data_IF_988512569756
#
_entry.id   IF_988512569756
#
_cell.length_a   1.000
_cell.length_b   1.000
_cell.length_c   1.000
_cell.angle_alpha   90.00
_cell.angle_beta   90.00
_cell.angle_gamma   90.00
#
_symmetry.space_group_name_H-M   'P 1'
#
loop_
_entity.id
_entity.type
_entity.pdbx_description
1 polymer ?
#
# COMPACT_ATOMS: atom_id res chain seq x y z
N UNK A 1 -2.18 1.27 17.26
CA UNK A 1 -2.93 1.70 15.81
C UNK A 1 -3.41 0.66 15.25
N UNK A 2 -4.57 0.45 15.07
CA UNK A 2 -5.01 -1.24 14.21
C UNK A 2 -4.43 -1.22 12.62
N UNK A 3 -3.96 -0.46 12.13
CA UNK A 3 -3.01 -0.21 11.25
C UNK A 3 -1.78 -1.02 11.48
N UNK A 4 -1.13 -0.72 12.09
CA UNK A 4 0.11 -1.62 12.63
C UNK A 4 0.45 -3.13 12.50
N UNK A 5 -1.01 -3.87 13.14
CA UNK A 5 -1.20 -5.00 13.06
C UNK A 5 -1.99 -5.53 12.37
N UNK A 6 -2.37 -4.96 11.22
CA UNK A 6 -3.02 -5.34 9.94
C UNK A 6 -2.31 -6.07 8.75
N UNK A 7 -2.72 -6.77 8.05
CA UNK A 7 -2.52 -7.41 6.27
C UNK A 7 -3.32 -6.69 5.51
N UNK A 8 -2.69 -5.23 4.84
CA UNK A 8 -3.61 -4.80 3.34
C UNK A 8 -3.70 -5.81 2.39
N UNK A 9 -4.86 -5.47 1.79
CA UNK A 9 -5.00 -6.09 0.56
C UNK A 9 -5.09 -5.08 -0.63
N UNK A 10 -4.50 -4.76 -1.53
CA UNK A 10 -4.81 -3.08 -2.16
C UNK A 10 -5.81 -3.99 -3.17
N UNK A 11 -6.78 -3.01 -3.55
CA UNK A 11 -7.51 -3.29 -4.96
C UNK A 11 -7.54 -1.87 -5.46
N UNK A 12 -7.45 -1.72 -7.07
CA UNK A 12 -7.55 -1.02 -8.26
C UNK A 12 -8.99 -1.44 -8.64
N UNK A 13 -10.06 -0.14 -8.06
CA UNK A 13 -11.23 -0.64 -8.31
C UNK A 13 -11.85 -1.06 -10.24
N UNK A 14 -11.30 0.04 -10.30
CA UNK A 14 -11.82 0.25 -11.82
C UNK A 14 -11.42 -1.02 -12.97
N UNK A 15 -9.95 -1.13 -12.51
CA UNK A 15 -9.84 -2.95 -13.27
C UNK A 15 -10.24 -4.26 -12.78
N UNK A 16 -10.02 -3.88 -11.06
CA UNK A 16 -10.34 -5.29 -10.50
C UNK A 16 -12.18 -5.60 -11.05
N UNK A 17 -12.86 -4.18 -11.52
CA UNK A 17 -14.13 -4.30 -11.90
C UNK A 17 -14.45 -4.95 -12.97
N UNK A 18 -13.79 -4.31 -14.02
CA UNK A 18 -13.44 -4.81 -15.29
C UNK A 18 -14.25 -3.37 -15.67
N UNK A 19 -14.24 -2.23 -15.52
CA UNK A 19 -14.98 -1.00 -15.84
C UNK A 19 -14.01 -0.81 -16.96
N UNK A 20 -14.80 0.14 -18.08
CA UNK A 20 -14.11 0.79 -19.17
C UNK A 20 -13.44 1.91 -18.68
N UNK A 21 -12.21 2.02 -19.75
CA UNK A 21 -11.24 3.12 -19.35
C UNK A 21 -11.61 4.28 -19.14
N UNK A 22 -12.64 4.54 -20.43
CA UNK A 22 -12.92 6.28 -20.13
C UNK A 22 -14.37 6.54 -19.85
N UNK A 23 -14.63 7.18 -18.80
CA UNK A 23 -15.80 7.65 -18.71
C UNK A 23 -17.47 7.63 -19.52
N UNK A 24 -17.84 6.64 -18.95
CA UNK A 24 -18.80 6.55 -20.39
C UNK A 24 -20.42 7.00 -19.62
N UNK A 25 -20.06 7.53 -18.95
CA UNK A 25 -21.47 8.10 -18.02
C UNK A 25 -22.77 6.94 -17.88
N UNK A 26 -22.36 5.94 -17.96
CA UNK A 26 -23.18 4.84 -17.37
C UNK A 26 -23.05 3.87 -16.10
N UNK A 27 -23.77 4.13 -15.33
CA UNK A 27 -24.20 3.83 -13.78
C UNK A 27 -24.73 2.18 -14.21
N UNK A 28 -23.26 1.41 -13.62
CA UNK A 28 -23.35 0.06 -13.69
C UNK A 28 -22.79 -0.36 -12.30
N UNK A 29 -23.55 -0.77 -11.24
CA UNK A 29 -22.95 -1.68 -10.25
C UNK A 29 -21.75 -2.43 -9.55
N UNK A 30 -20.99 -2.30 -10.63
CA UNK A 30 -19.86 -3.25 -10.59
C UNK A 30 -19.15 -3.40 -9.37
N UNK A 31 -19.08 -2.51 -8.41
CA UNK A 31 -18.65 -2.29 -7.19
C UNK A 31 -18.83 -3.25 -6.46
N UNK A 32 -19.87 -3.85 -6.67
CA UNK A 32 -20.62 -5.28 -5.09
C UNK A 32 -19.57 -6.18 -5.92
N UNK A 33 -19.06 -6.60 -7.13
CA UNK A 33 -18.14 -7.83 -7.25
C UNK A 33 -17.15 -7.95 -5.69
N UNK A 34 -16.64 -7.15 -4.85
CA UNK A 34 -15.95 -7.10 -4.04
C UNK A 34 -16.60 -7.77 -2.88
N UNK A 35 -17.76 -7.78 -2.99
CA UNK A 35 -18.50 -8.93 -1.69
C UNK A 35 -18.48 -9.89 -1.85
N UNK A 36 -18.13 -10.38 -2.97
CA UNK A 36 -18.15 -11.95 -3.65
C UNK A 36 -16.67 -12.57 -3.22
N UNK A 37 -15.59 -11.42 -2.89
CA UNK A 37 -13.91 -11.77 -2.89
C UNK A 37 -13.89 -11.72 -1.20
N UNK A 38 -14.77 -11.45 -0.29
CA UNK A 38 -14.61 -10.91 0.85
C UNK A 38 -13.85 -12.30 1.63
N UNK A 39 -14.69 -13.34 1.34
CA UNK A 39 -14.19 -14.81 1.66
C UNK A 39 -12.70 -15.51 1.61
N UNK A 40 -12.45 -14.75 -0.01
CA UNK A 40 -10.92 -15.00 -0.64
C UNK A 40 -10.33 -14.03 0.76
N UNK A 41 -10.58 -13.08 0.67
CA UNK A 41 -9.87 -11.77 1.47
C UNK A 41 -9.40 -12.49 3.03
N UNK A 42 -10.39 -12.79 3.23
CA UNK A 42 -10.25 -13.35 4.84
C UNK A 42 -9.52 -14.61 4.87
N UNK A 43 -9.67 -15.28 4.41
CA UNK A 43 -9.07 -16.83 4.59
C UNK A 43 -7.78 -16.51 3.74
N UNK A 44 -6.79 -15.43 3.02
CA UNK A 44 -5.48 -15.04 2.88
C UNK A 44 -5.05 -14.25 4.24
N UNK A 45 -6.35 -13.79 4.92
CA UNK A 45 -5.84 -13.37 6.27
C UNK A 45 -5.37 -11.88 6.13
N UNK A 46 -5.83 -11.07 5.38
CA UNK A 46 -5.72 -9.98 5.22
C UNK A 46 -7.24 -9.55 5.77
N UNK A 47 -6.78 -7.82 6.62
CA UNK A 47 -7.99 -7.90 7.93
C UNK A 47 -8.10 -5.85 7.49
N UNK A 48 -7.56 -5.50 6.38
CA UNK A 48 -7.79 -4.00 5.63
C UNK A 48 -7.59 -3.97 4.23
N UNK A 49 -8.48 -3.30 3.75
CA UNK A 49 -8.36 -2.84 2.27
C UNK A 49 -7.91 -1.89 1.99
N UNK A 50 -6.81 -1.35 0.96
CA UNK A 50 -6.67 -0.43 0.14
C UNK A 50 -7.41 0.00 -0.60
N UNK A 51 -8.45 0.72 -1.01
CA UNK A 51 -9.25 0.83 -2.85
C UNK A 51 -8.18 1.72 -3.27
N UNK A 52 -7.43 1.53 -4.38
CA UNK A 52 -6.86 2.88 -5.24
C UNK A 52 -8.45 3.42 -5.12
N UNK A 53 -8.36 4.98 -6.52
CA UNK A 53 -9.57 5.80 -6.53
C UNK A 53 -10.84 5.21 -6.78
N UNK A 54 -12.17 5.24 -5.94
CA UNK A 54 -13.21 4.67 -6.27
C UNK A 54 -14.05 6.31 -6.65
N UNK A 55 -13.66 7.44 -6.33
CA UNK A 55 -14.58 8.39 -6.85
C UNK A 55 -14.50 8.77 -8.29
N UNK A 56 -16.14 9.12 -9.08
CA UNK A 56 -16.11 10.09 -10.17
C UNK A 56 -14.81 10.62 -10.83
N UNK A 57 -14.48 9.78 -12.28
CA UNK A 57 -13.06 10.39 -12.88
C UNK A 57 -13.52 10.65 -13.84
N UNK A 58 -12.70 10.73 -14.65
CA UNK A 58 -12.42 11.01 -16.35
C UNK A 58 -12.03 9.57 -16.57
N UNK A 59 -10.58 9.17 -16.51
CA UNK A 59 -10.55 7.91 -17.21
C UNK A 59 -10.03 6.66 -15.66
N UNK A 60 -8.57 6.92 -15.51
CA UNK A 60 -8.04 5.65 -14.52
C UNK A 60 -8.10 6.26 -12.85
N UNK A 61 -9.24 6.94 -12.48
CA UNK A 61 -9.57 7.13 -11.08
C UNK A 61 -8.35 8.29 -10.47
N UNK A 62 -7.38 8.73 -10.86
CA UNK A 62 -6.57 9.94 -10.43
C UNK A 62 -6.84 11.16 -10.88
N UNK A 63 -7.97 11.39 -12.20
CA UNK A 63 -8.16 12.26 -12.23
C UNK A 63 -9.84 12.83 -12.14
N UNK A 64 -9.54 13.00 -10.59
CA UNK A 64 -11.59 13.28 -10.22
C UNK A 64 -12.24 14.27 -11.15
N UNK A 65 -13.24 13.93 -10.76
CA UNK A 65 -14.51 14.66 -11.31
C UNK A 65 -15.32 15.30 -10.16
N UNK A 66 -15.65 14.55 -8.91
CA UNK A 66 -16.28 15.07 -8.06
C UNK A 66 -16.06 14.00 -6.50
N UNK A 67 -15.59 14.45 -5.83
CA UNK A 67 -15.13 13.46 -4.52
C UNK A 67 -16.19 13.23 -4.13
N UNK A 68 -17.71 13.62 -3.96
CA UNK A 68 -18.81 13.12 -3.69
C UNK A 68 -19.74 12.24 -4.38
N UNK A 69 -19.57 11.62 -5.19
CA UNK A 69 -20.41 10.42 -5.45
C UNK A 69 -18.88 9.55 -6.37
N UNK A 70 -18.99 8.46 -5.99
CA UNK A 70 -18.74 7.03 -6.39
C UNK A 70 -18.75 7.27 -8.09
N UNK A 71 -17.37 7.01 -8.85
CA UNK A 71 -17.57 6.97 -10.22
C UNK A 71 -18.86 5.63 -10.83
N UNK A 72 -19.27 6.41 -11.83
CA UNK A 72 -20.53 5.49 -12.19
C UNK A 72 -20.30 4.23 -12.79
N UNK A 73 -18.81 4.18 -13.32
CA UNK A 73 -18.76 2.99 -13.65
C UNK A 73 -18.92 1.73 -12.82
N UNK A 74 -18.43 2.06 -11.74
CA UNK A 74 -18.58 1.53 -10.17
C UNK A 74 -19.59 0.88 -10.03
N UNK A 75 -20.27 2.11 -9.63
CA UNK A 75 -21.92 2.10 -9.27
C UNK A 75 -22.49 2.82 -8.34
N UNK A 76 -23.30 3.00 -7.45
CA UNK A 76 -23.72 4.31 -6.24
C UNK A 76 -23.02 4.70 -5.43
N UNK A 77 -23.06 5.43 -4.25
CA UNK A 77 -22.77 5.43 -3.60
C UNK A 77 -23.26 4.59 -2.84
N UNK A 78 -24.33 4.51 -2.87
CA UNK A 78 -25.40 3.45 -1.94
C UNK A 78 -24.60 2.00 -2.01
N UNK A 79 -24.27 1.35 -3.43
CA UNK A 79 -23.64 0.08 -3.88
C UNK A 79 -22.17 0.14 -3.14
N UNK A 80 -21.76 1.52 -3.06
CA UNK A 80 -20.07 1.23 -2.33
C UNK A 80 -20.22 1.19 -0.87
N UNK A 81 -21.13 2.08 -0.06
CA UNK A 81 -21.23 1.82 1.53
C UNK A 81 -22.68 0.67 1.82
N UNK A 82 -22.86 -0.31 0.76
CA UNK A 82 -22.98 -1.51 0.77
C UNK A 82 -21.43 -2.80 1.04
N UNK A 83 -20.68 -2.15 0.21
CA UNK A 83 -19.34 -3.08 0.08
C UNK A 83 -18.66 -2.34 1.35
N UNK A 84 -18.92 -1.60 1.90
CA UNK A 84 -18.14 -0.63 3.45
C UNK A 84 -18.96 -1.44 4.46
N UNK A 85 -19.70 -1.69 4.40
CA UNK A 85 -20.74 -2.23 5.23
C UNK A 85 -20.39 -3.87 5.69
N UNK A 86 -20.54 -4.89 4.35
CA UNK A 86 -20.07 -5.95 4.45
C UNK A 86 -18.56 -6.18 4.51
N UNK A 87 -17.59 -5.53 4.30
CA UNK A 87 -16.42 -5.72 4.74
C UNK A 87 -16.03 -5.31 6.43
N UNK A 88 -16.74 -4.83 7.12
CA UNK A 88 -16.84 -4.53 8.43
C UNK A 88 -17.46 -5.28 8.96
N UNK A 89 -18.26 -5.78 8.50
CA UNK A 89 -19.25 -7.33 9.18
C UNK A 89 -18.52 -8.23 9.32
N UNK A 90 -17.29 -8.21 8.36
CA UNK A 90 -16.18 -9.48 7.90
C UNK A 90 -14.85 -8.88 9.09
N UNK A 91 -15.25 -7.92 9.45
CA UNK A 91 -13.66 -7.81 10.32
C UNK A 91 -12.43 -7.10 9.51
N UNK A 92 -12.87 -6.57 8.43
CA UNK A 92 -12.11 -6.29 7.71
C UNK A 92 -11.96 -4.30 7.73
N UNK A 93 -11.42 -3.61 7.41
CA UNK A 93 -10.64 -2.26 7.65
C UNK A 93 -10.83 -1.38 6.36
N UNK A 94 -11.40 -0.27 6.29
CA UNK A 94 -11.50 0.03 5.29
C UNK A 94 -10.62 1.17 4.85
N UNK A 95 -9.59 1.50 3.94
CA UNK A 95 -8.82 2.61 3.55
C UNK A 95 -8.93 3.13 2.15
N UNK A 96 -9.47 4.35 1.80
CA UNK A 96 -9.98 4.94 0.76
C UNK A 96 -8.43 5.60 0.18
N UNK A 97 -8.14 5.58 -1.07
CA UNK A 97 -7.06 6.63 -1.77
C UNK A 97 -7.48 7.98 -1.74
N UNK A 98 -6.98 8.97 -1.39
CA UNK A 98 -7.27 10.50 -1.56
C UNK A 98 -6.37 11.40 -2.35
N UNK A 99 -6.80 11.27 -3.10
CA UNK A 99 -6.40 12.35 -4.42
C UNK A 99 -6.54 13.84 -4.55
N UNK A 100 -5.51 14.67 -3.54
CA UNK A 100 -5.89 15.49 -3.36
C UNK A 100 -4.87 16.79 -3.76
N UNK A 101 -3.62 16.51 -4.54
CA UNK A 101 -2.76 17.49 -5.22
C UNK A 101 -3.58 17.95 -6.08
N UNK A 102 -4.33 16.92 -7.25
CA UNK A 102 -4.80 16.95 -8.15
C UNK A 102 -6.02 16.72 -8.58
N UNK A 103 -6.89 17.33 -9.68
CA UNK A 103 -8.19 16.63 -10.12
C UNK A 103 -8.31 16.63 -11.88
N UNK A 104 -8.93 15.99 -12.25
CA UNK A 104 -9.33 15.94 -13.75
C UNK A 104 -9.84 16.92 -13.82
N UNK A 105 -10.05 17.07 -16.01
CA UNK A 105 -10.28 18.72 -16.39
C UNK A 105 -11.90 18.54 -16.23
N UNK A 106 -12.17 17.77 -16.34
CA UNK A 106 -13.81 17.27 -15.74
C UNK A 106 -14.28 17.56 -14.75
N UNK A 107 -13.18 17.85 -13.21
CA UNK A 107 -13.73 18.41 -12.30
C UNK A 107 -14.62 19.75 -12.48
N UNK A 108 -15.91 19.65 -11.65
CA UNK A 108 -16.66 20.46 -11.53
C UNK A 108 -16.43 22.24 -11.60
N UNK A 109 -15.26 22.49 -10.29
CA UNK A 109 -15.01 23.75 -10.37
C UNK A 109 -14.11 24.20 -11.58
N UNK A 110 -13.31 23.14 -12.09
CA UNK A 110 -11.90 23.43 -13.31
C UNK A 110 -13.08 23.96 -14.21
N UNK A 111 -14.03 22.74 -14.62
CA UNK A 111 -15.33 23.25 -15.65
C UNK A 111 -15.91 24.56 -15.68
N UNK A 112 -16.29 25.32 -14.18
CA UNK A 112 -16.74 26.60 -14.51
C UNK A 112 -15.46 27.77 -14.77
N UNK A 113 -14.46 26.91 -14.30
CA UNK A 113 -13.20 28.08 -14.59
C UNK A 113 -13.04 28.43 -16.61
N UNK A 114 -13.00 26.78 -16.90
CA UNK A 114 -13.24 26.79 -18.41
C UNK A 114 -14.23 28.05 -18.80
N UNK A 115 -15.30 27.71 -18.31
CA UNK A 115 -16.13 28.56 -18.99
C UNK A 115 -16.31 29.57 -18.79
N UNK A 116 -16.33 30.35 -18.03
CA UNK A 116 -16.57 31.87 -17.08
C UNK A 116 -14.91 32.66 -16.65
N UNK A 117 -14.07 32.21 -17.18
CA UNK A 117 -12.35 32.43 -17.44
C UNK A 117 -12.41 33.19 -15.75
N UNK A 118 -12.38 34.61 -15.77
CA UNK A 118 -11.46 35.64 -15.11
C UNK A 118 -12.72 35.66 -14.32
N UNK A 119 -14.12 35.45 -14.14
CA UNK A 119 -15.60 35.74 -14.08
C UNK A 119 -16.00 34.51 -12.40
N UNK A 120 -14.95 33.43 -12.73
CA UNK A 120 -15.16 32.25 -11.92
C UNK A 120 -15.00 32.44 -10.63
N UNK A 121 -15.43 32.02 -9.96
CA UNK A 121 -15.43 31.79 -8.55
C UNK A 121 -14.16 31.05 -8.05
N UNK A 122 -14.10 30.27 -8.83
CA UNK A 122 -13.27 29.12 -8.52
C UNK A 122 -11.68 29.05 -9.36
N UNK A 123 -11.31 30.46 -9.95
CA UNK A 123 -10.37 30.12 -10.17
C UNK A 123 -8.98 30.39 -9.85
N UNK A 124 -9.19 30.55 -8.05
CA UNK A 124 -8.08 30.58 -7.16
C UNK A 124 -8.09 29.39 -6.59
N UNK A 125 -9.09 28.62 -6.80
CA UNK A 125 -8.66 26.94 -6.62
C UNK A 125 -7.57 26.07 -7.40
N UNK A 126 -7.01 26.84 -8.59
CA UNK A 126 -5.96 26.30 -9.22
C UNK A 126 -4.98 27.49 -9.50
N UNK A 127 -3.87 27.19 -9.79
CA UNK A 127 -2.66 28.04 -10.38
C UNK A 127 -3.03 28.02 -11.88
N UNK A 128 -3.40 29.57 -12.60
CA UNK A 128 -3.90 29.83 -13.22
C UNK A 128 -3.18 30.98 -13.85
N UNK A 129 -3.17 30.95 -15.49
CA UNK A 129 -2.74 31.93 -16.06
C UNK A 129 -3.62 32.36 -17.87
N UNK A 130 -4.72 32.90 -17.64
CA UNK A 130 -5.36 33.34 -19.04
C UNK A 130 -4.59 34.06 -19.47
N UNK A 131 -3.58 34.39 -19.69
CA UNK A 131 -2.54 35.25 -20.72
C UNK A 131 -1.31 33.95 -21.41
N UNK A 132 -1.68 32.84 -20.78
CA UNK A 132 -1.03 31.18 -21.49
C UNK A 132 -1.99 30.68 -22.22
N UNK A 133 -1.62 29.27 -22.22
CA UNK A 133 -2.35 28.35 -22.83
C UNK A 133 -1.57 27.11 -22.57
N UNK A 134 -2.13 25.83 -22.92
CA UNK A 134 -1.95 24.65 -22.41
C UNK A 134 -1.74 23.53 -23.76
N UNK A 135 -1.56 22.45 -23.89
CA UNK A 135 -1.68 21.38 -24.67
C UNK A 135 -3.21 20.99 -25.42
N UNK A 136 -3.89 21.67 -24.94
CA UNK A 136 -5.51 21.37 -24.93
C UNK A 136 -6.05 22.70 -25.65
N UNK A 137 -5.05 23.36 -25.96
CA UNK A 137 -5.32 25.13 -26.49
C UNK A 137 -6.76 25.74 -26.44
N UNK A 138 -7.04 25.66 -24.95
CA UNK A 138 -7.95 26.46 -24.41
C UNK A 138 -8.13 28.13 -24.42
N UNK A 139 -7.08 28.14 -24.25
CA UNK A 139 -6.93 29.53 -24.03
C UNK A 139 -6.53 30.15 -22.84
N UNK A 140 -5.89 29.21 -21.87
CA UNK A 140 -5.53 29.48 -20.53
C UNK A 140 -4.37 28.14 -20.39
N UNK A 141 -3.39 28.76 -19.63
CA UNK A 141 -2.46 27.87 -18.97
C UNK A 141 -2.77 27.76 -17.31
N UNK A 142 -2.68 26.81 -16.90
CA UNK A 142 -2.63 25.98 -15.31
C UNK A 142 -1.37 24.85 -15.26
N UNK A 143 -0.98 25.01 -14.00
CA UNK A 143 0.05 24.21 -13.20
C UNK A 143 -0.66 22.61 -13.35
N UNK A 144 -0.31 21.81 -13.62
CA UNK A 144 -0.55 20.52 -13.95
C UNK A 144 0.78 19.70 -13.14
N UNK A 145 0.22 18.62 -12.56
CA UNK A 145 1.08 17.76 -11.83
C UNK A 145 2.23 17.21 -12.85
N UNK A 146 3.60 17.57 -12.42
CA UNK A 146 4.43 17.20 -13.57
C UNK A 146 4.40 17.21 -14.74
N UNK A 147 3.79 18.38 -14.80
CA UNK A 147 3.38 18.51 -16.42
C UNK A 147 2.29 17.85 -17.14
N UNK A 148 1.52 16.95 -16.15
CA UNK A 148 0.80 16.39 -17.00
C UNK A 148 -0.71 17.41 -16.78
N UNK A 149 -1.18 17.92 -17.80
CA UNK A 149 -2.55 18.77 -17.86
C UNK A 149 -3.48 18.71 -18.09
N UNK A 150 -3.85 17.02 -18.19
CA UNK A 150 -5.29 16.40 -17.52
C UNK A 150 -5.08 15.98 -16.36
N UNK A 151 -4.19 16.69 -15.32
CA UNK A 151 -4.28 16.15 -14.04
C UNK A 151 -4.27 17.90 -13.98
N UNK A 152 -5.19 18.72 -13.18
CA UNK A 152 -4.93 19.89 -12.97
C UNK A 152 -4.48 20.12 -11.43
N UNK A 153 -3.46 21.11 -11.21
CA UNK A 153 -3.33 20.90 -9.92
C UNK A 153 -3.93 21.70 -8.50
N UNK A 154 -4.36 21.50 -7.79
CA UNK A 154 -5.20 22.06 -7.01
C UNK A 154 -4.26 23.61 -5.97
N UNK A 155 -5.10 24.24 -5.65
CA UNK A 155 -4.31 25.42 -4.46
C UNK A 155 -4.48 25.10 -3.60
N UNK A 156 -3.86 23.83 -2.48
CA UNK A 156 -3.96 23.95 -1.30
C UNK A 156 -3.71 24.97 -0.43
N UNK A 157 -3.46 25.91 -0.60
CA UNK A 157 -3.08 27.04 0.08
C UNK A 157 -5.05 27.65 0.28
N UNK A 158 -5.18 27.56 -0.86
CA UNK A 158 -6.46 28.15 -0.74
C UNK A 158 -7.57 27.59 0.44
N UNK A 159 -8.52 28.29 1.29
CA UNK A 159 -8.93 28.00 2.90
C UNK A 159 -10.01 27.29 1.67
N UNK A 160 -10.92 27.76 0.67
CA UNK A 160 -12.13 27.07 0.15
C UNK A 160 -11.73 25.48 -0.17
N UNK A 161 -10.31 25.33 -1.12
CA UNK A 161 -10.14 23.73 -1.41
C UNK A 161 -10.28 23.05 -0.27
N UNK A 162 -9.35 23.52 0.49
CA UNK A 162 -9.04 22.28 2.05
C UNK A 162 -10.36 22.34 2.49
N UNK A 163 -11.17 23.21 2.70
CA UNK A 163 -12.83 23.19 3.38
C UNK A 163 -13.63 22.28 2.51
N UNK A 164 -13.56 22.44 1.13
CA UNK A 164 -13.92 20.84 0.14
C UNK A 164 -13.76 19.94 0.28
N UNK A 165 -12.58 19.97 0.38
CA UNK A 165 -11.79 18.64 0.43
C UNK A 165 -12.27 17.73 1.82
N UNK A 166 -11.65 18.54 2.89
CA UNK A 166 -12.26 17.58 4.45
C UNK A 166 -13.74 17.64 5.02
N UNK A 167 -14.51 18.79 4.10
CA UNK A 167 -16.10 18.22 3.90
C UNK A 167 -16.54 17.09 2.94
N UNK A 168 -15.68 16.69 2.17
CA UNK A 168 -15.75 15.27 1.25
C UNK A 168 -15.53 14.07 2.35
N UNK A 169 -14.32 14.51 3.13
CA UNK A 169 -13.66 13.23 4.08
C UNK A 169 -14.89 12.84 5.20
N UNK A 170 -15.36 13.99 5.46
CA UNK A 170 -16.24 14.15 6.79
C UNK A 170 -17.65 13.73 5.93
N UNK A 171 -18.24 13.22 4.90
CA UNK A 171 -19.48 12.83 3.83
C UNK A 171 -18.76 11.31 3.90
N UNK A 172 -17.67 11.19 3.42
CA UNK A 172 -17.00 9.94 3.28
C UNK A 172 -17.13 9.10 4.64
N UNK A 173 -17.16 9.20 5.64
CA UNK A 173 -16.47 8.87 7.37
C UNK A 173 -18.16 8.64 7.67
N UNK A 174 -19.41 9.32 7.72
CA UNK A 174 -20.33 9.58 7.27
C UNK A 174 -20.87 8.59 6.47
N UNK A 175 -20.72 8.29 5.38
CA UNK A 175 -21.55 8.00 4.72
C UNK A 175 -21.17 6.19 4.74
N UNK A 176 -19.84 5.85 4.34
CA UNK A 176 -19.36 4.46 3.76
C UNK A 176 -18.53 4.12 5.31
N UNK A 177 -18.29 4.78 6.45
CA UNK A 177 -17.27 4.43 7.82
C UNK A 177 -16.08 4.25 7.20
N UNK A 178 -15.44 5.14 6.18
CA UNK A 178 -13.74 4.51 5.88
C UNK A 178 -12.80 4.64 7.48
N UNK A 179 -12.00 3.70 7.72
CA UNK A 179 -10.95 3.66 8.31
C UNK A 179 -9.52 4.44 8.16
N UNK A 180 -9.21 5.28 7.23
CA UNK A 180 -8.37 5.56 7.00
C UNK A 180 -8.21 6.18 5.46
N UNK A 181 -7.15 6.85 5.03
CA UNK A 181 -7.08 7.30 3.69
C UNK A 181 -5.07 7.07 3.30
N UNK A 182 -5.39 6.62 1.90
CA UNK A 182 -4.06 6.62 1.66
C UNK A 182 -3.89 8.11 0.56
N UNK A 183 -2.79 8.96 1.07
CA UNK A 183 -2.96 9.92 0.11
C UNK A 183 -1.84 9.81 -1.04
N UNK A 184 -2.53 9.98 -2.12
CA UNK A 184 -1.46 9.75 -3.67
C UNK A 184 -0.82 11.13 -3.38
N UNK A 185 0.50 11.20 -4.02
CA UNK A 185 0.99 11.75 -4.48
C UNK A 185 2.02 12.84 -3.12
N UNK A 186 1.78 11.96 -1.74
CA UNK A 186 1.71 12.62 -0.48
C UNK A 186 3.13 13.97 -0.54
N UNK A 187 4.44 13.60 -1.59
CA UNK A 187 5.19 14.24 -1.52
C UNK A 187 4.96 15.68 -1.92
N UNK A 188 4.09 15.72 -2.91
CA UNK A 188 3.56 16.92 -3.37
C UNK A 188 2.41 18.08 -2.41
N UNK A 189 2.00 17.38 -1.29
CA UNK A 189 0.89 18.08 -0.99
C UNK A 189 1.49 18.57 0.39
N UNK A 190 1.36 20.45 0.44
CA UNK A 190 1.40 21.24 1.22
C UNK A 190 1.55 20.49 2.53
N UNK A 191 2.08 20.44 3.66
CA UNK A 191 2.33 20.29 4.85
C UNK A 191 1.36 21.02 6.06
N UNK A 192 0.79 22.32 5.65
CA UNK A 192 0.09 23.00 6.68
C UNK A 192 -1.53 22.36 6.68
N UNK A 193 -1.61 21.94 5.08
CA UNK A 193 -3.12 21.28 4.51
C UNK A 193 -2.77 20.02 5.27
N UNK A 194 -1.75 18.62 5.04
CA UNK A 194 -1.39 17.78 5.81
C UNK A 194 -1.91 17.78 7.63
N UNK A 195 -1.29 19.28 8.09
CA UNK A 195 -1.69 19.24 9.45
C UNK A 195 -3.27 19.02 9.57
N UNK A 196 -3.99 20.17 8.82
CA UNK A 196 -5.28 20.32 9.06
C UNK A 196 -5.71 18.92 8.92
N UNK A 197 -5.73 18.10 7.98
CA UNK A 197 -6.29 17.13 7.16
C UNK A 197 -5.75 15.70 8.58
N UNK A 198 -5.20 16.12 9.09
CA UNK A 198 -4.50 15.22 10.35
C UNK A 198 -5.69 15.09 11.62
N UNK A 199 -5.65 16.58 12.18
CA UNK A 199 -6.33 17.41 13.17
C UNK A 199 -7.82 16.69 12.95
N UNK A 200 -8.21 17.19 11.57
CA UNK A 200 -9.84 16.91 11.00
C UNK A 200 -9.81 15.14 11.38
N UNK A 201 -9.56 14.41 10.79
CA UNK A 201 -9.45 13.11 10.79
C UNK A 201 -9.33 12.49 11.86
N UNK A 202 -8.33 13.08 12.93
CA UNK A 202 -8.40 12.74 14.44
C UNK A 202 -9.94 13.10 14.97
N UNK A 203 -10.58 13.84 14.79
CA UNK A 203 -12.07 14.82 15.55
C UNK A 203 -13.07 13.59 14.75
N UNK A 204 -12.65 12.99 13.44
CA UNK A 204 -13.92 12.63 12.79
C UNK A 204 -14.01 11.12 13.48
N UNK A 205 -12.98 10.51 13.59
CA UNK A 205 -13.09 9.00 14.02
C UNK A 205 -11.56 8.67 14.33
N UNK A 206 -11.78 7.99 15.71
CA UNK A 206 -10.55 7.74 16.65
C UNK A 206 -9.54 6.84 15.53
N UNK A 207 -8.28 6.26 15.77
CA UNK A 207 -7.73 6.11 14.96
C UNK A 207 -7.80 5.93 13.72
N UNK A 208 -8.70 6.57 12.92
CA UNK A 208 -8.31 7.25 11.90
C UNK A 208 -6.81 7.33 10.83
N UNK A 209 -6.47 5.95 10.03
CA UNK A 209 -5.02 6.08 10.01
C UNK A 209 -4.61 7.02 8.80
N UNK A 210 -3.55 7.34 8.56
CA UNK A 210 -3.34 8.31 7.23
C UNK A 210 -1.97 7.70 7.05
N UNK A 211 -2.14 7.53 5.52
CA UNK A 211 -0.92 6.74 4.57
C UNK A 211 -0.38 7.27 4.02
N UNK A 212 0.88 7.95 3.66
CA UNK A 212 1.33 9.02 2.23
C UNK A 212 1.88 7.77 1.45
N UNK A 213 1.54 8.17 0.38
CA UNK A 213 2.85 7.66 -0.92
C UNK A 213 3.73 8.69 -1.04
N UNK A 214 4.97 8.25 -0.68
CA UNK A 214 6.54 8.68 -0.57
C UNK A 214 7.32 7.28 -1.45
N UNK A 215 7.79 8.26 -2.83
CA UNK A 215 8.48 7.49 -3.99
C UNK A 215 9.89 7.65 -3.16
N UNK A 216 10.34 8.86 -2.77
CA UNK A 216 12.00 9.29 -1.94
C UNK A 216 12.20 10.24 -1.16
N UNK A 217 13.04 10.48 -0.84
CA UNK A 217 13.58 11.07 0.15
C UNK A 217 13.85 10.94 1.85
N UNK A 218 13.66 11.56 2.83
CA UNK A 218 13.25 11.16 4.01
C UNK A 218 11.98 11.61 4.44
N UNK A 219 11.26 10.14 5.02
CA UNK A 219 10.42 9.61 5.09
C UNK A 219 9.89 10.22 6.42
N UNK A 220 10.53 10.87 7.54
CA UNK A 220 10.44 11.55 8.59
C UNK A 220 9.81 12.86 8.54
N UNK A 221 9.94 13.74 7.05
CA UNK A 221 9.31 15.04 7.28
C UNK A 221 7.52 14.95 7.25
N UNK A 222 7.06 13.73 6.67
CA UNK A 222 5.90 13.45 6.39
C UNK A 222 5.33 12.64 7.34
N UNK A 223 6.10 11.49 7.79
CA UNK A 223 5.61 10.37 9.10
C UNK A 223 6.09 11.02 10.04
N UNK A 224 5.26 11.78 11.08
CA UNK A 224 5.08 12.13 12.26
C UNK A 224 4.05 12.41 13.00
N UNK A 225 4.15 12.55 14.33
CA UNK A 225 2.40 12.75 15.19
C UNK A 225 1.85 13.82 14.69
N UNK A 226 2.28 15.33 13.74
CA UNK A 226 1.34 16.03 13.16
C UNK A 226 0.66 15.84 11.72
N UNK A 227 1.48 14.48 11.21
CA UNK A 227 0.96 14.69 9.60
C UNK A 227 0.44 12.96 9.88
N UNK A 228 1.30 12.67 9.13
CA UNK A 228 1.27 11.10 8.68
C UNK A 228 1.63 10.00 9.83
N UNK A 229 0.54 8.72 9.40
CA UNK A 229 0.89 7.73 10.60
C UNK A 229 1.95 7.28 9.75
N UNK A 230 1.96 6.92 8.70
CA UNK A 230 2.93 5.59 7.82
C UNK A 230 3.19 6.50 6.44
N UNK A 231 3.87 5.58 5.35
CA UNK A 231 4.25 6.13 4.27
C UNK A 231 4.43 4.53 3.55
N UNK A 232 4.16 4.60 1.95
CA UNK A 232 5.00 3.54 1.42
C UNK A 232 6.20 3.42 1.12
N UNK A 233 6.58 2.14 1.79
CA UNK A 233 8.40 2.16 0.95
C UNK A 233 8.92 1.58 0.17
N UNK A 234 8.75 2.47 -0.86
CA UNK A 234 9.65 2.20 -1.67
C UNK A 234 10.93 1.97 -1.93
N UNK A 235 11.84 2.31 -1.25
CA UNK A 235 13.33 2.02 -0.45
C UNK A 235 13.10 0.72 -0.65
N UNK A 236 12.93 -0.12 0.70
CA UNK A 236 12.46 -1.60 0.79
C UNK A 236 11.80 -1.99 -0.79
N UNK A 237 11.08 -1.89 -1.26
CA UNK A 237 10.57 -2.17 -2.13
C UNK A 237 11.00 -2.45 -3.56
N UNK A 238 12.19 -1.54 -3.52
CA UNK A 238 13.43 -1.77 -4.47
C UNK A 238 14.85 -2.39 -4.10
N UNK A 239 15.00 -2.72 -2.88
CA UNK A 239 15.63 -3.69 -2.24
C UNK A 239 15.28 -5.15 -2.43
N UNK A 240 13.94 -4.88 -2.23
CA UNK A 240 13.21 -6.37 -1.90
C UNK A 240 13.54 -7.04 -3.20
N UNK A 241 13.09 -6.69 -4.81
CA UNK A 241 13.64 -7.77 -5.79
C UNK A 241 14.76 -8.05 -6.05
N UNK A 242 15.27 -6.61 -6.08
CA UNK A 242 17.01 -6.26 -6.49
C UNK A 242 17.80 -7.54 -5.53
N UNK A 243 17.40 -7.68 -4.11
CA UNK A 243 18.49 -8.47 -3.81
C UNK A 243 18.11 -10.41 -4.20
N UNK A 244 16.96 -10.39 -4.46
CA UNK A 244 16.82 -11.72 -5.05
C UNK A 244 17.29 -11.90 -6.44
N UNK A 245 17.13 -10.99 -7.10
CA UNK A 245 17.62 -11.42 -8.67
C UNK A 245 19.16 -11.10 -8.74
N UNK A 246 19.67 -10.41 -8.12
CA UNK A 246 20.92 -10.25 -7.92
C UNK A 246 21.74 -11.06 -7.26
N UNK A 247 21.24 -11.89 -6.19
CA UNK A 247 21.63 -13.03 -5.39
C UNK A 247 22.42 -12.00 -4.25
N UNK A 248 22.24 -11.25 -3.84
CA UNK A 248 22.81 -10.13 -3.34
C UNK A 248 22.00 -9.63 -1.90
N UNK A 249 21.49 -10.67 -0.80
CA UNK A 249 20.67 -9.92 0.60
C UNK A 249 21.65 -9.06 1.21
N UNK A 250 22.48 -8.69 1.06
CA UNK A 250 23.05 -7.33 1.80
C UNK A 250 22.86 -6.11 0.81
N UNK A 251 22.14 -5.85 0.09
CA UNK A 251 20.73 -4.79 -0.34
C UNK A 251 20.04 -4.27 0.55
N UNK A 252 18.93 -5.59 0.43
CA UNK A 252 17.52 -5.36 1.32
C UNK A 252 17.81 -5.42 2.83
N UNK A 253 19.04 -6.23 3.15
CA UNK A 253 19.28 -5.96 4.73
C UNK A 253 20.27 -4.36 5.31
N UNK A 254 20.87 -4.12 4.59
CA UNK A 254 21.26 -2.90 4.52
C UNK A 254 20.36 -2.15 4.61
N UNK A 255 19.09 -1.94 3.42
CA UNK A 255 17.77 -1.48 3.90
C UNK A 255 16.88 -0.87 5.54
N UNK A 256 17.04 -2.19 5.37
CA UNK A 256 16.26 -2.53 7.00
C UNK A 256 17.26 -2.04 8.09
N UNK A 257 18.82 -2.43 7.87
CA UNK A 257 19.49 -1.45 9.06
C UNK A 257 19.56 -0.63 8.85
N UNK A 258 19.71 0.85 8.08
CA UNK A 258 19.35 1.91 7.87
C UNK A 258 18.25 2.54 8.47
N UNK A 259 16.81 1.67 7.95
CA UNK A 259 15.31 2.36 8.39
C UNK A 259 15.60 1.97 9.95
N UNK A 260 15.34 1.02 10.38
CA UNK A 260 15.08 0.45 11.57
C UNK A 260 16.00 -0.26 12.30
N UNK A 261 17.25 -0.33 12.14
CA UNK A 261 18.46 -0.97 12.86
C UNK A 261 18.30 -0.37 14.51
N UNK A 262 19.21 -0.92 15.00
CA UNK A 262 19.60 -0.63 16.50
C UNK A 262 20.45 0.39 16.84
N UNK A 263 21.40 0.96 15.49
CA UNK A 263 22.35 1.94 15.60
C UNK A 263 21.78 3.40 15.72
N UNK A 264 22.32 4.45 15.85
CA UNK A 264 21.71 5.59 16.52
C UNK A 264 22.02 6.33 15.18
N UNK A 265 22.25 6.52 14.31
CA UNK A 265 21.78 6.66 12.49
C UNK A 265 20.96 5.73 11.82
N UNK A 266 19.89 5.24 12.71
CA UNK A 266 18.67 4.68 11.93
C UNK A 266 17.89 5.97 11.86
N UNK A 267 17.30 6.09 11.00
CA UNK A 267 16.58 6.83 10.62
C UNK A 267 15.10 6.90 10.60
N UNK A 268 14.32 5.47 10.84
CA UNK A 268 12.70 5.37 11.03
C UNK A 268 12.31 4.35 11.55
N UNK A 269 13.29 4.33 13.16
CA UNK A 269 12.97 3.32 14.02
C UNK A 269 11.72 3.60 14.81
N UNK A 270 11.21 2.58 14.96
CA UNK A 270 9.69 3.19 15.57
C UNK A 270 8.30 3.23 14.10
N UNK A 271 9.00 4.04 13.21
CA UNK A 271 7.93 3.90 12.43
C UNK A 271 7.31 2.60 12.04
N UNK A 272 6.33 2.28 11.15
CA UNK A 272 5.87 1.00 10.93
C UNK A 272 4.94 1.78 9.43
N UNK A 273 5.92 1.45 8.68
CA UNK A 273 5.65 1.57 6.88
C UNK A 273 4.84 0.49 6.11
N UNK A 274 4.20 1.45 5.27
CA UNK A 274 3.36 0.33 4.35
C UNK A 274 4.32 -0.20 3.40
N UNK A 275 4.43 -1.42 3.32
CA UNK A 275 5.54 -2.36 2.78
C UNK A 275 4.62 -3.23 1.70
N UNK A 276 5.20 -3.50 0.68
CA UNK A 276 4.73 -4.23 -0.51
C UNK A 276 5.57 -4.66 -1.98
N UNK A 277 5.39 -5.98 -2.15
CA UNK A 277 6.34 -6.30 -3.14
C UNK A 277 6.12 -5.70 -4.66
N UNK A 278 4.80 -5.63 -5.11
CA UNK A 278 4.30 -4.73 -6.12
C UNK A 278 3.04 -3.86 -5.88
N UNK A 279 2.67 -3.29 -6.44
CA UNK A 279 1.31 -2.34 -6.35
C UNK A 279 0.95 -1.99 -7.88
N UNK A 280 -0.41 -1.34 -8.35
CA UNK A 280 -0.99 -0.87 -9.50
C UNK A 280 -0.07 0.16 -9.97
N UNK A 281 1.36 0.44 -9.59
CA UNK A 281 1.89 1.42 -10.57
C UNK A 281 3.52 0.69 -11.01
N UNK A 282 3.82 -0.40 -10.55
CA UNK A 282 4.75 -1.11 -11.15
C UNK A 282 4.63 -2.67 -11.69
N UNK A 283 6.00 -3.02 -12.04
CA UNK A 283 5.26 -4.60 -12.42
C UNK A 283 5.29 -5.32 -11.29
N UNK A 284 4.37 -6.73 -12.10
CA UNK A 284 4.10 -7.64 -10.84
C UNK A 284 5.23 -8.30 -10.46
N UNK A 285 5.32 -8.85 -9.29
CA UNK A 285 6.64 -8.97 -8.80
C UNK A 285 6.67 -10.30 -9.33
N UNK A 286 6.13 -11.50 -9.66
CA UNK A 286 5.80 -12.70 -10.45
C UNK A 286 6.34 -12.36 -11.82
N UNK A 287 6.51 -11.29 -12.54
CA UNK A 287 7.27 -10.76 -13.71
C UNK A 287 8.40 -10.10 -13.47
N UNK A 288 8.68 -9.19 -12.05
CA UNK A 288 9.98 -8.62 -12.01
C UNK A 288 11.24 -9.95 -11.89
N UNK A 289 11.28 -10.93 -10.95
CA UNK A 289 11.96 -11.80 -10.49
C UNK A 289 12.59 -12.24 -12.02
N UNK A 290 13.52 -13.08 -11.75
CA UNK A 290 14.44 -13.52 -12.58
C UNK A 290 14.13 -14.99 -12.39
N UNK A 291 13.92 -15.72 -10.87
CA UNK A 291 13.30 -16.59 -10.74
C UNK A 291 12.12 -17.12 -9.95
N UNK A 292 11.11 -17.83 -10.69
CA UNK A 292 10.36 -17.68 -10.28
C UNK A 292 10.44 -18.72 -8.53
N UNK A 293 11.07 -19.13 -8.31
CA UNK A 293 11.56 -20.39 -6.91
C UNK A 293 11.81 -19.37 -6.30
N UNK A 294 12.03 -17.69 -6.11
CA UNK A 294 12.01 -16.83 -5.29
C UNK A 294 10.76 -15.95 -4.55
N UNK A 295 9.44 -16.25 -5.57
CA UNK A 295 8.51 -15.69 -5.26
C UNK A 295 7.93 -16.27 -3.96
N UNK A 296 8.28 -16.91 -3.53
CA UNK A 296 7.56 -17.30 -1.68
C UNK A 296 8.32 -17.08 -0.98
N UNK A 297 9.67 -16.42 -1.49
CA UNK A 297 10.72 -16.41 -0.10
C UNK A 297 10.62 -14.44 -0.14
N UNK A 298 10.57 -13.80 -1.39
CA UNK A 298 10.39 -12.15 -1.28
C UNK A 298 9.14 -11.83 -0.72
N UNK A 299 7.59 -13.13 -0.64
CA UNK A 299 6.89 -12.81 0.66
C UNK A 299 6.88 -12.97 2.13
N UNK A 300 7.84 -14.34 2.10
CA UNK A 300 8.70 -14.32 3.19
C UNK A 300 9.37 -13.11 4.43
N UNK A 301 10.14 -12.64 3.46
CA UNK A 301 11.26 -11.32 3.63
C UNK A 301 10.24 -10.16 3.82
N UNK A 302 8.58 -10.11 2.92
CA UNK A 302 7.75 -8.74 3.39
C UNK A 302 6.91 -8.88 4.72
N UNK A 303 6.83 -10.53 5.38
CA UNK A 303 5.82 -10.45 6.24
C UNK A 303 7.03 -10.52 7.55
N UNK A 304 8.23 -10.55 7.37
CA UNK A 304 9.17 -11.18 8.03
C UNK A 304 9.64 -9.43 8.66
N UNK A 305 9.96 -8.21 7.91
CA UNK A 305 10.40 -7.53 7.54
C UNK A 305 9.52 -6.55 8.72
N UNK A 306 10.13 -5.67 9.39
CA UNK A 306 9.61 -4.47 10.20
C UNK A 306 8.28 -3.65 9.13
N UNK A 307 6.96 -3.62 9.11
CA UNK A 307 6.41 -2.31 8.53
C UNK A 307 4.69 -3.25 8.55
N UNK A 308 4.19 -2.51 7.73
CA UNK A 308 2.89 -3.03 7.52
C UNK A 308 3.13 -3.97 6.42
N UNK A 309 2.52 -4.92 5.92
CA UNK A 309 2.41 -5.88 5.18
C UNK A 309 0.95 -5.82 3.91
N UNK A 310 1.63 -5.10 2.82
CA UNK A 310 0.07 -5.04 1.80
C UNK A 310 0.54 -5.99 0.45
N UNK A 311 -0.70 -6.94 0.21
CA UNK A 311 -0.77 -7.81 -0.90
C UNK A 311 -1.43 -7.08 -1.93
N UNK A 312 -1.11 -6.91 -3.03
CA UNK A 312 -1.88 -6.32 -4.27
C UNK A 312 -2.83 -7.64 -5.04
N UNK A 313 -4.30 -7.07 -5.06
CA UNK A 313 -4.89 -8.41 -5.81
C UNK A 313 -3.95 -9.08 -7.35
N UNK A 314 -4.51 -10.56 -7.06
CA UNK A 314 -3.81 -11.40 -8.29
C UNK A 314 -2.42 -11.40 -7.81
N UNK A 315 -1.54 -10.96 -7.43
CA UNK A 315 -0.59 -11.37 -6.60
C UNK A 315 -0.03 -12.30 -6.18
N UNK A 316 -0.99 -12.55 -5.33
CA UNK A 316 -0.81 -13.86 -4.06
C UNK A 316 -1.05 -15.17 -4.73
N UNK A 317 -1.39 -15.20 -6.29
CA UNK A 317 -1.22 -16.47 -6.84
C UNK A 317 -0.71 -16.46 -8.12
N UNK A 318 0.32 -15.31 -8.23
CA UNK A 318 1.17 -15.50 -9.07
C UNK A 318 1.29 -14.53 -10.41
N UNK A 319 0.35 -13.73 -10.63
CA UNK A 319 -0.02 -13.04 -12.09
C UNK A 319 1.12 -12.42 -12.30
N UNK A 320 1.51 -12.38 -13.45
CA UNK A 320 2.24 -11.94 -14.60
C UNK A 320 1.44 -10.29 -15.22
N UNK A 321 2.61 -9.25 -14.92
CA UNK A 321 2.33 -8.74 -15.95
C UNK A 321 3.47 -7.32 -15.88
N UNK A 322 3.74 -6.80 -16.97
CA UNK A 322 4.93 -5.34 -16.90
C UNK A 322 4.72 -4.58 -16.75
N UNK A 323 5.07 -3.33 -16.34
CA UNK A 323 4.92 -1.63 -16.78
C UNK A 323 4.92 -1.33 -18.04
N UNK A 324 6.19 -2.04 -18.89
CA UNK A 324 5.86 -1.57 -20.27
C UNK A 324 5.02 -2.22 -20.82
N UNK A 325 4.23 -3.00 -20.14
CA UNK A 325 2.78 -3.31 -21.21
C UNK A 325 1.78 -2.38 -20.92
N UNK A 326 2.00 -1.39 -20.06
CA UNK A 326 1.15 -0.19 -19.65
C UNK A 326 0.34 -0.56 -18.82
N UNK A 327 -0.29 0.66 -18.13
CA UNK A 327 -1.13 0.40 -16.09
C UNK A 327 -2.27 -0.16 -17.15
N UNK A 328 -3.21 -0.67 -18.03
CA UNK A 328 -3.89 -1.81 -17.99
C UNK A 328 -3.78 -2.92 -17.64
N UNK A 329 -1.72 -3.29 -18.01
CA UNK A 329 -2.01 -4.72 -18.06
C UNK A 329 -1.35 -5.24 -16.18
N UNK A 330 -1.26 -4.36 -15.43
CA UNK A 330 -0.95 -4.01 -14.23
C UNK A 330 -2.35 -3.93 -13.62
N UNK A 331 -3.77 -4.12 -13.67
CA UNK A 331 -5.09 -3.31 -13.28
C UNK A 331 -6.04 -4.44 -13.95
N UNK A 332 -5.45 -5.30 -14.02
CA UNK A 332 -7.28 -6.26 -14.71
C UNK A 332 -8.13 -7.41 -14.02
N UNK A 333 -8.54 -7.41 -14.44
CA UNK A 333 -9.81 -8.02 -14.04
C UNK A 333 -9.91 -9.64 -14.14
N UNK A 334 -9.95 -9.94 -12.90
CA UNK A 334 -10.09 -11.78 -13.25
C UNK A 334 -11.87 -11.93 -12.15
N UNK A 335 -12.43 -12.62 -13.34
CA UNK A 335 -13.80 -13.29 -12.66
C UNK A 335 -14.03 -13.68 -11.42
N UNK A 336 -12.77 -14.37 -10.99
CA UNK A 336 -13.04 -15.44 -9.58
C UNK A 336 -11.53 -15.27 -9.15
N UNK A 337 -11.10 -15.29 -7.50
CA UNK A 337 -9.63 -15.06 -7.12
C UNK A 337 -9.12 -16.42 -7.17
N UNK A 338 -8.52 -17.27 -7.26
CA UNK A 338 -7.06 -18.24 -7.41
C UNK A 338 -6.66 -18.79 -6.06
N UNK A 339 -6.92 -19.79 -5.52
CA UNK A 339 -5.79 -20.40 -4.50
C UNK A 339 -5.09 -21.72 -5.05
N UNK A 340 -4.03 -21.30 -5.01
CA UNK A 340 -2.73 -22.09 -5.07
C UNK A 340 -1.27 -22.26 -3.87
N UNK A 341 -0.49 -22.92 -4.05
CA UNK A 341 0.41 -23.18 -3.03
C UNK A 341 0.91 -22.02 -2.48
N UNK A 342 1.72 -20.80 -3.14
CA UNK A 342 2.11 -19.49 -2.77
C UNK A 342 0.63 -18.89 -1.94
N UNK A 343 -0.71 -18.93 -2.63
CA UNK A 343 -1.74 -18.09 -2.03
C UNK A 343 -1.50 -18.95 -0.29
N UNK A 344 -1.75 -20.15 -0.25
CA UNK A 344 -1.74 -20.95 1.10
C UNK A 344 -0.15 -20.46 1.96
N UNK A 345 0.34 -20.55 1.27
CA UNK A 345 2.18 -19.76 1.57
C UNK A 345 1.46 -18.30 2.39
N UNK A 346 1.19 -17.28 1.80
CA UNK A 346 0.77 -16.14 2.00
C UNK A 346 0.13 -16.27 3.14
N UNK A 347 -0.85 -17.05 3.21
CA UNK A 347 -2.14 -16.93 4.02
C UNK A 347 -1.60 -17.49 5.69
N UNK A 348 -0.56 -18.13 5.31
CA UNK A 348 -0.06 -18.46 6.76
C UNK A 348 0.93 -17.77 7.08
N UNK A 349 1.55 -17.14 6.20
CA UNK A 349 2.31 -16.07 6.57
C UNK A 349 1.86 -14.69 6.98
N UNK A 350 0.78 -14.31 6.66
CA UNK A 350 -0.61 -13.42 7.15
C UNK A 350 -1.29 -13.37 8.72
N UNK A 351 -1.37 -14.55 8.71
CA UNK A 351 -1.87 -14.72 10.36
C UNK A 351 -0.49 -15.46 11.16
N UNK A 352 0.34 -15.86 10.44
CA UNK A 352 1.89 -15.45 11.49
C UNK A 352 2.35 -14.04 12.03
N UNK A 353 2.09 -13.27 10.93
CA UNK A 353 2.11 -11.65 11.14
C UNK A 353 1.22 -11.30 12.35
N UNK A 354 -0.39 -11.26 11.77
CA UNK A 354 -1.01 -10.79 12.62
C UNK A 354 -0.87 -11.21 13.68
N UNK A 355 -0.99 -12.20 14.02
CA UNK A 355 -0.75 -13.13 15.91
C UNK A 355 0.74 -12.79 16.28
N UNK A 356 1.86 -12.21 15.67
CA UNK A 356 3.24 -11.76 16.90
C UNK A 356 2.88 -10.55 16.66
N UNK A 357 3.41 -10.00 18.40
CA UNK A 357 3.45 -8.87 18.61
C UNK A 357 4.78 -8.34 18.22
N UNK A 358 5.99 -9.28 18.43
CA UNK A 358 7.06 -9.21 17.68
C UNK A 358 7.62 -8.88 16.18
N UNK A 359 6.35 -8.87 15.31
CA UNK A 359 6.40 -9.01 13.79
C UNK A 359 5.79 -7.95 13.74
N UNK A 360 4.32 -7.41 14.55
CA UNK A 360 4.04 -5.91 14.34
C UNK A 360 4.83 -4.91 14.58
N UNK A 361 5.41 -4.97 15.92
CA UNK A 361 6.48 -3.91 16.54
C UNK A 361 7.69 -4.25 17.08
N UNK A 362 7.89 -5.28 16.55
CA UNK A 362 9.49 -6.09 17.15
C UNK A 362 10.78 -5.05 16.58
N UNK A 363 11.76 -4.70 17.19
CA UNK A 363 13.38 -4.19 16.95
C UNK A 363 13.59 -5.42 15.43
N UNK A 364 14.50 -4.75 14.97
CA UNK A 364 14.96 -6.03 13.82
C UNK A 364 16.83 -6.34 14.53
N UNK A 365 17.09 -7.79 14.16
CA UNK A 365 19.00 -8.06 14.46
C UNK A 365 18.77 -8.75 13.06
N UNK A 366 19.79 -8.91 12.49
CA UNK A 366 20.07 -9.79 11.70
C UNK A 366 21.39 -10.69 11.76
N UNK A 367 21.03 -11.98 12.32
CA UNK A 367 22.29 -12.59 13.12
C UNK A 367 22.97 -13.36 12.22
N UNK A 368 22.00 -13.57 10.64
CA UNK A 368 22.84 -14.34 9.51
C UNK A 368 22.92 -13.50 8.60
N UNK A 369 24.02 -12.94 7.21
CA UNK A 369 23.77 -12.55 6.51
C UNK A 369 25.15 -12.91 5.24
N UNK A 370 24.43 -13.93 4.24
CA UNK A 370 25.26 -14.01 3.51
C UNK A 370 24.51 -13.40 1.71
N UNK A 371 25.31 -13.38 0.59
CA UNK A 371 24.76 -12.82 -0.51
C UNK A 371 23.20 -13.67 -0.56
N UNK A 372 22.89 -15.09 -0.51
CA UNK A 372 21.77 -16.14 -0.64
C UNK A 372 21.38 -16.14 0.26
N UNK A 373 21.58 -15.93 1.67
CA UNK A 373 20.89 -16.37 3.12
C UNK A 373 21.01 -15.74 4.20
N UNK A 374 19.73 -14.91 4.50
CA UNK A 374 19.63 -14.42 5.90
C UNK A 374 18.92 -15.17 6.55
N UNK A 375 18.86 -14.25 8.24
CA UNK A 375 18.12 -14.43 9.72
C UNK A 375 17.93 -13.49 9.79
N UNK A 376 16.44 -13.13 9.87
CA UNK A 376 16.13 -11.54 10.69
C UNK A 376 15.48 -12.11 11.82
N UNK A 377 16.00 -11.55 13.17
CA UNK A 377 15.14 -11.95 13.87
C UNK A 377 14.36 -10.43 14.24
N UNK A 378 13.07 -10.51 14.81
CA UNK A 378 12.37 -9.46 15.14
C UNK A 378 11.95 -9.94 16.77
N UNK A 379 11.83 -8.39 17.66
CA UNK A 379 12.00 -8.82 18.94
C UNK A 379 10.79 -7.86 19.66
N UNK A 380 9.69 -7.83 20.41
CA UNK A 380 8.98 -7.45 21.38
C UNK A 380 8.61 -7.85 22.64
N UNK A 381 9.00 -7.12 23.72
CA UNK A 381 8.48 -7.43 25.10
C UNK A 381 8.45 -9.18 25.23
N UNK A 382 9.91 -9.53 25.11
CA UNK A 382 10.16 -10.48 25.26
C UNK A 382 9.43 -11.98 24.71
N UNK A 383 8.84 -11.36 23.18
CA UNK A 383 8.55 -12.78 22.17
C UNK A 383 9.28 -12.44 21.43
N UNK A 384 10.21 -13.52 20.68
CA UNK A 384 11.32 -13.47 19.76
C UNK A 384 10.91 -14.40 18.45
N UNK A 385 10.63 -13.82 17.47
CA UNK A 385 10.85 -14.70 16.11
C UNK A 385 11.74 -14.37 15.31
N UNK A 386 12.51 -15.47 14.46
CA UNK A 386 13.54 -15.43 13.55
C UNK A 386 13.27 -15.70 12.38
N UNK A 387 13.02 -15.15 11.30
CA UNK A 387 13.18 -15.38 9.71
C UNK A 387 13.94 -15.29 9.28
N UNK A 388 14.18 -17.41 8.84
CA UNK A 388 15.29 -17.40 8.28
C UNK A 388 14.89 -17.48 6.51
N UNK A 389 16.21 -17.21 5.74
CA UNK A 389 15.56 -17.15 4.53
C UNK A 389 17.07 -17.84 3.27
N UNK A 390 16.27 -19.14 2.89
CA UNK A 390 17.62 -19.43 1.55
C UNK A 390 17.26 -19.28 0.48
N UNK A 391 17.89 -18.31 -0.03
CA UNK A 391 17.50 -18.05 -1.59
C UNK A 391 18.10 -18.92 -2.64
N UNK A 392 19.07 -19.93 -2.28
CA UNK A 392 19.96 -20.80 -2.89
C UNK A 392 19.24 -21.99 -3.46
N UNK A 393 19.84 -22.57 -4.19
CA UNK A 393 18.97 -23.72 -4.77
C UNK A 393 20.17 -25.18 -4.34
N UNK A 394 21.08 -24.41 -3.32
CA UNK A 394 21.94 -25.82 -2.33
C UNK A 394 21.42 -25.50 -0.89
N UNK A 395 21.34 -26.84 -0.07
CA UNK A 395 21.08 -26.35 1.01
C UNK A 395 21.61 -25.64 2.10
N UNK A 396 21.91 -24.73 3.08
CA UNK A 396 22.91 -23.72 3.86
C UNK A 396 22.78 -24.36 5.75
N UNK A 397 23.73 -24.74 5.66
CA UNK A 397 23.89 -24.67 7.27
C UNK A 397 24.05 -23.19 8.28
N UNK A 398 23.27 -22.54 8.91
CA UNK A 398 23.27 -21.74 9.43
C UNK A 398 24.09 -21.89 10.80
N UNK A 399 25.17 -21.42 11.30
CA UNK A 399 25.55 -21.27 12.87
C UNK A 399 25.44 -19.79 13.19
N UNK A 400 24.88 -19.47 14.33
CA UNK A 400 24.13 -18.47 15.18
C UNK A 400 23.74 -19.16 16.44
N UNK A 401 24.41 -18.71 17.18
CA UNK A 401 23.17 -18.26 18.88
C UNK A 401 21.80 -17.54 18.99
N UNK A 402 20.72 -18.74 18.53
CA UNK A 402 20.14 -18.40 18.86
C UNK A 402 19.60 -17.78 20.24
N UNK A 403 20.22 -18.36 21.48
CA UNK A 403 19.64 -17.84 22.73
C UNK A 403 18.67 -18.76 23.75
N UNK A 404 18.47 -20.04 22.92
CA UNK A 404 17.33 -21.21 22.93
C UNK A 404 17.68 -22.48 22.56
N UNK A 405 17.34 -23.52 23.12
CA UNK A 405 17.71 -24.66 22.10
C UNK A 405 16.72 -25.16 21.10
N UNK A 406 16.21 -24.55 21.26
CA UNK A 406 14.16 -25.12 20.40
C UNK A 406 13.21 -24.01 19.77
N UNK A 407 12.65 -23.73 18.59
CA UNK A 407 11.55 -22.87 18.94
C UNK A 407 10.58 -23.47 17.97
N UNK A 408 9.27 -22.98 17.78
CA UNK A 408 8.50 -23.29 16.58
C UNK A 408 8.52 -22.74 15.62
N UNK A 409 8.59 -23.79 14.63
CA UNK A 409 8.38 -23.28 13.17
C UNK A 409 6.63 -23.10 12.98
N UNK A 410 6.64 -21.84 12.72
CA UNK A 410 5.12 -21.16 12.58
C UNK A 410 4.17 -21.39 11.14
N UNK A 411 4.68 -22.00 10.34
CA UNK A 411 4.38 -22.01 9.09
C UNK A 411 3.83 -23.32 9.32
N UNK A 412 4.44 -24.00 9.96
CA UNK A 412 4.35 -25.97 9.78
C UNK A 412 3.58 -26.59 11.32
N UNK A 413 4.17 -25.51 12.39
CA UNK A 413 3.86 -26.02 13.45
C UNK A 413 5.22 -27.04 14.70
N UNK A 414 5.91 -27.34 13.37
CA UNK A 414 7.11 -28.59 13.65
C UNK A 414 8.13 -27.91 14.70
N UNK A 415 8.77 -28.63 15.32
CA UNK A 415 10.01 -28.10 15.96
C UNK A 415 11.05 -27.78 15.78
N UNK A 416 11.83 -26.70 15.80
CA UNK A 416 13.31 -26.66 14.88
C UNK A 416 14.10 -26.49 15.93
N UNK A 417 15.16 -27.64 16.03
CA UNK A 417 16.64 -27.36 17.28
C UNK A 417 17.15 -27.16 16.67
N UNK A 418 18.35 -26.12 17.02
CA UNK A 418 19.30 -25.22 16.74
C UNK A 418 20.89 -25.99 17.52
N UNK A 419 20.42 -27.05 17.95
CA UNK A 419 21.91 -28.30 18.01
C UNK A 419 22.53 -28.41 17.11
N UNK A 420 23.75 -28.08 16.55
CA UNK A 420 24.38 -28.40 15.76
C UNK A 420 24.75 -27.30 14.46
N UNK A 421 24.05 -26.50 14.75
CA UNK A 421 23.05 -25.65 13.47
C UNK A 421 21.85 -25.98 13.12
N UNK A 422 21.89 -24.57 11.91
CA UNK A 422 20.41 -24.88 11.32
C UNK A 422 20.61 -25.00 9.98
N UNK A 423 20.10 -26.31 9.64
CA UNK A 423 19.66 -26.55 8.10
C UNK A 423 18.20 -25.92 7.30
N UNK A 424 18.86 -24.89 6.47
CA UNK A 424 17.52 -24.32 5.62
C UNK A 424 18.02 -25.03 3.89
N UNK A 425 17.22 -25.46 3.78
CA UNK A 425 16.97 -26.38 2.73
C UNK A 425 16.51 -25.22 1.53
N UNK A 426 17.12 -25.67 0.30
CA UNK A 426 16.75 -25.09 -0.82
C UNK A 426 15.92 -24.16 -1.34
N UNK A 427 16.05 -22.95 -1.59
CA UNK A 427 14.44 -22.38 -2.16
C UNK A 427 13.68 -22.17 -0.50
N UNK A 428 13.92 -21.56 0.76
CA UNK A 428 12.97 -22.30 2.09
C UNK A 428 13.01 -21.25 2.47
N UNK A 429 11.93 -20.76 3.23
CA UNK A 429 11.38 -19.64 4.04
C UNK A 429 10.67 -20.35 5.40
N UNK A 430 11.36 -19.89 6.67
CA UNK A 430 10.72 -20.37 7.93
C UNK A 430 10.63 -19.22 8.25
N UNK A 431 10.02 -19.58 9.73
CA UNK A 431 9.12 -18.44 11.07
C UNK A 431 9.60 -19.47 12.36
N UNK A 432 10.46 -19.32 13.36
CA UNK A 432 10.58 -19.72 14.72
C UNK A 432 10.64 -18.82 15.29
N UNK A 433 9.55 -19.30 16.31
CA UNK A 433 9.55 -18.31 17.36
C UNK A 433 9.79 -19.38 18.63
N UNK A 434 10.82 -18.61 19.19
CA UNK A 434 11.39 -18.68 20.35
C UNK A 434 10.92 -18.73 21.38
N UNK A 435 11.01 -19.99 22.44
CA UNK A 435 10.85 -20.47 23.96
C UNK A 435 11.30 -19.61 24.61
N UNK A 436 10.67 -18.92 25.77
CA UNK A 436 11.09 -18.37 26.97
C UNK A 436 12.00 -19.28 27.80
#
# INVERSE_FOLDING_TARGET
MWAYESVFYQIYPLGFCGAPFENDGKEESRILKVIDWIPHIKKLGANAIYFSPVFDSDTHGYNTRDYRKIDCRLGTNEDFAKVCKELHENGIKVVLDGVFNHVGRGFWAFQDVLKNRENSPYKDWFHINFGGNSNYNDGLWYEGWEGHFDLVKLNLNNPQVVDHILECITNWVKEFDIDGLRLDVAYCLDKNFLKRLRQHCDWLKQDFVLIGELLHGDYAQWVNPEMLHSCTNYECYKGLYSSFNCMNMFEICHSLKNQFGPENWCRYRGMHLLCFVDNHDVSRIASQLTNERHLPLIYGMLFGMPGIPCVYYGSEWGTKANKSEGDPALRVSFEKPEWNDLTELISKMAETHKNSKALCYGSIKIPVLTNKQCIIEREFEGERVLVAINADDQPFTAHFDAGCGQAEELLTGTIHDFGGGSELKPYSVEFWKMER
#
